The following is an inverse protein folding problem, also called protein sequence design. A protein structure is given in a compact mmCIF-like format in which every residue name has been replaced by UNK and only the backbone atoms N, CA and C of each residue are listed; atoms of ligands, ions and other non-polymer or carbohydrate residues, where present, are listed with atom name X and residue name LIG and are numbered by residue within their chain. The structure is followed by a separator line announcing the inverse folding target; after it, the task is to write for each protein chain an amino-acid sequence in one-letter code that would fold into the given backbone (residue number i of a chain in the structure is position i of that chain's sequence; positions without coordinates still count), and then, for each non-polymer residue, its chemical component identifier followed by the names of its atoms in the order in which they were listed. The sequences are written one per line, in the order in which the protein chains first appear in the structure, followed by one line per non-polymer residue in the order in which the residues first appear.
data_IF_441327947750
#
_entry.id   IF_441327947750
#
_cell.length_a   1.000
_cell.length_b   1.000
_cell.length_c   1.000
_cell.angle_alpha   90.00
_cell.angle_beta   90.00
_cell.angle_gamma   90.00
#
_symmetry.space_group_name_H-M   'P 1'
#
loop_
_entity.id
_entity.type
_entity.pdbx_description
1 polymer ?
#
# COMPACT_ATOMS: atom_id res chain seq x y z
N UNK A 1 -2.39 26.01 22.79
CA UNK A 1 -1.88 24.98 21.69
C UNK A 1 -0.11 24.44 21.65
N UNK A 2 -0.41 23.06 21.19
CA UNK A 2 1.41 22.55 21.26
C UNK A 2 1.82 22.86 20.25
N UNK A 3 2.73 22.93 20.65
CA UNK A 3 3.89 22.90 19.94
C UNK A 3 4.40 22.36 18.44
N UNK A 4 4.04 23.13 17.19
CA UNK A 4 4.43 22.32 15.87
C UNK A 4 5.65 21.57 16.00
N UNK A 5 5.76 20.29 14.94
CA UNK A 5 6.75 19.23 14.90
C UNK A 5 7.90 19.96 13.92
N UNK A 6 9.05 19.69 14.21
CA UNK A 6 9.95 20.78 13.35
C UNK A 6 10.14 20.33 11.46
N UNK A 7 9.89 18.45 11.71
CA UNK A 7 10.10 18.33 10.19
C UNK A 7 9.12 17.99 9.91
N UNK A 8 7.45 17.46 10.40
CA UNK A 8 6.51 17.36 10.31
C UNK A 8 5.35 18.61 10.41
N UNK A 9 5.03 18.95 9.40
CA UNK A 9 3.77 19.98 9.56
C UNK A 9 2.38 19.60 9.53
N UNK A 10 1.87 19.42 10.55
CA UNK A 10 0.74 18.92 10.70
C UNK A 10 0.89 17.67 12.04
N UNK A 11 1.88 17.64 12.91
CA UNK A 11 2.19 17.09 14.02
C UNK A 11 2.46 18.05 15.30
N UNK A 12 1.91 17.71 16.08
CA UNK A 12 2.78 18.66 17.27
C UNK A 12 3.91 17.75 18.02
N UNK A 13 4.53 18.63 18.48
CA UNK A 13 6.61 18.19 19.19
C UNK A 13 5.77 16.45 19.80
N UNK A 14 4.81 16.30 20.81
CA UNK A 14 4.71 15.03 20.96
C UNK A 14 3.88 14.19 20.17
N UNK A 15 4.19 14.03 18.97
CA UNK A 15 3.42 13.33 17.56
C UNK A 15 2.39 13.08 17.11
N UNK A 16 1.49 13.88 18.12
CA UNK A 16 0.01 13.71 17.95
C UNK A 16 -0.33 14.44 17.10
N UNK A 17 -1.59 13.87 16.11
CA UNK A 17 -2.21 14.88 14.89
C UNK A 17 -2.78 15.83 15.53
N UNK A 18 -2.92 17.22 15.73
CA UNK A 18 -3.54 18.19 15.56
C UNK A 18 -4.88 17.70 14.42
N UNK A 19 -6.05 17.76 15.17
CA UNK A 19 -7.45 17.69 14.53
C UNK A 19 -8.00 18.79 13.86
N UNK A 20 -7.39 20.04 14.11
CA UNK A 20 -8.16 20.96 13.25
C UNK A 20 -7.50 21.31 11.84
N UNK A 21 -6.19 20.82 11.69
CA UNK A 21 -5.16 21.54 10.21
C UNK A 21 -4.77 20.17 9.73
N UNK A 22 -5.48 19.00 9.55
CA UNK A 22 -4.95 17.75 9.12
C UNK A 22 -4.69 17.74 7.74
N UNK A 23 -4.85 19.09 6.87
CA UNK A 23 -4.85 18.90 5.42
C UNK A 23 -3.31 18.78 4.89
N UNK A 24 -2.30 19.64 5.87
CA UNK A 24 -0.55 19.06 5.34
C UNK A 24 -0.67 18.01 5.37
N UNK A 25 -0.84 17.25 6.66
CA UNK A 25 -0.73 15.60 6.72
C UNK A 25 -1.45 14.46 5.79
N UNK A 26 -2.54 15.08 5.23
CA UNK A 26 -3.05 14.04 4.08
C UNK A 26 -2.29 14.81 2.79
N UNK A 27 -1.70 15.82 2.62
CA UNK A 27 -1.19 16.10 1.17
C UNK A 27 0.44 15.21 1.36
N UNK A 28 1.01 15.54 2.72
CA UNK A 28 2.14 14.91 2.70
C UNK A 28 2.15 13.34 2.37
N UNK A 29 1.11 12.30 3.32
CA UNK A 29 0.90 10.49 2.47
C UNK A 29 0.19 10.38 1.30
N UNK A 30 -0.46 11.17 0.74
CA UNK A 30 -0.45 11.30 -0.56
C UNK A 30 0.48 11.37 -1.57
N UNK A 31 1.59 12.42 -1.01
CA UNK A 31 2.77 12.83 -1.85
C UNK A 31 3.92 11.46 -1.67
N UNK A 32 3.72 10.78 -0.49
CA UNK A 32 4.48 9.59 -0.09
C UNK A 32 4.10 8.72 -0.63
N UNK A 33 2.47 8.36 -0.83
CA UNK A 33 2.45 7.31 -1.35
C UNK A 33 2.68 7.42 -3.22
N UNK A 34 2.47 8.23 -3.50
CA UNK A 34 2.75 8.68 -5.08
C UNK A 34 4.49 8.32 -5.19
N UNK A 35 5.14 8.86 -4.41
CA UNK A 35 6.93 8.86 -4.76
C UNK A 35 7.01 7.48 -3.77
N UNK A 36 6.58 6.43 -3.23
CA UNK A 36 6.32 4.75 -3.21
C UNK A 36 6.10 4.25 -4.67
N UNK A 37 4.79 4.71 -5.13
CA UNK A 37 4.39 3.90 -6.41
C UNK A 37 5.82 4.19 -7.38
N UNK A 38 6.18 5.26 -7.64
CA UNK A 38 7.16 5.44 -8.69
C UNK A 38 8.47 4.47 -8.15
N UNK A 39 8.53 4.75 -7.07
CA UNK A 39 10.02 4.08 -6.38
C UNK A 39 9.84 2.13 -7.28
N UNK A 40 8.65 1.68 -7.08
CA UNK A 40 8.12 0.50 -7.36
C UNK A 40 7.84 0.33 -8.74
N UNK A 41 7.81 1.62 -9.51
CA UNK A 41 7.49 1.48 -10.82
C UNK A 41 9.12 0.97 -11.59
N UNK A 42 9.93 2.25 -11.08
CA UNK A 42 11.24 1.76 -11.01
C UNK A 42 11.63 0.97 -10.73
N UNK A 43 11.97 0.18 -9.99
CA UNK A 43 12.24 -1.06 -9.23
C UNK A 43 11.78 -2.36 -10.52
N UNK A 44 10.51 -2.56 -10.62
CA UNK A 44 9.97 -3.58 -11.53
C UNK A 44 10.44 -3.89 -12.71
N UNK A 45 10.65 -2.12 -13.77
CA UNK A 45 10.56 -1.47 -14.86
C UNK A 45 9.23 -1.81 -15.55
N UNK A 46 8.24 -1.59 -14.36
CA UNK A 46 7.09 -1.45 -15.06
C UNK A 46 5.92 -0.72 -14.64
N UNK A 47 4.54 -0.03 -15.45
CA UNK A 47 3.70 0.80 -14.80
C UNK A 47 2.61 -0.12 -13.45
N UNK A 48 2.77 0.71 -12.62
CA UNK A 48 1.97 0.29 -11.66
C UNK A 48 0.52 1.11 -11.83
N UNK A 49 -0.77 -0.12 -11.67
CA UNK A 49 -2.02 0.58 -11.60
C UNK A 49 -2.37 0.91 -10.42
N UNK A 50 -2.74 1.95 -9.68
CA UNK A 50 -3.28 2.47 -8.98
C UNK A 50 -4.52 1.61 -8.15
N UNK A 51 -5.31 1.57 -9.78
CA UNK A 51 -6.83 1.34 -8.74
C UNK A 51 -7.01 0.19 -7.53
N UNK A 52 -8.05 1.14 -7.03
CA UNK A 52 -8.68 -0.07 -5.59
C UNK A 52 -8.98 -1.10 -5.76
N UNK A 53 -8.44 -2.04 -5.87
CA UNK A 53 -9.35 -3.46 -5.81
C UNK A 53 -9.32 -4.26 -5.23
N UNK A 54 -10.13 -5.12 -3.95
CA UNK A 54 -10.08 -5.91 -3.03
C UNK A 54 -10.21 -7.36 -3.37
N UNK A 55 -8.67 -7.94 -3.04
CA UNK A 55 -8.04 -9.12 -3.25
C UNK A 55 -8.55 -9.92 -2.12
N UNK A 56 -8.60 -11.39 -2.12
CA UNK A 56 -8.96 -12.75 -1.49
C UNK A 56 -8.17 -13.27 -1.87
N UNK A 57 -7.96 -14.46 -0.77
CA UNK A 57 -6.98 -15.16 -0.62
C UNK A 57 -6.88 -16.50 0.58
N UNK A 58 -7.01 -18.11 -0.23
CA UNK A 58 -7.69 -18.95 0.24
C UNK A 58 -7.18 -19.03 1.71
N UNK A 59 -7.71 -19.47 2.72
CA UNK A 59 -7.17 -19.47 4.16
C UNK A 59 -7.13 -18.53 5.08
N UNK A 60 -7.86 -17.63 4.34
CA UNK A 60 -7.53 -16.11 4.98
C UNK A 60 -9.24 -15.56 4.44
N UNK A 61 -9.69 -15.13 5.68
CA UNK A 61 -10.89 -14.68 6.23
C UNK A 61 -11.14 -13.33 5.08
N UNK A 62 -10.20 -11.87 5.89
CA UNK A 62 -10.06 -10.99 5.58
C UNK A 62 -10.01 -10.82 4.28
N UNK A 63 -10.55 -9.76 3.30
CA UNK A 63 -9.60 -9.38 2.02
C UNK A 63 -8.93 -8.22 2.06
N UNK A 64 -7.80 -8.35 1.05
CA UNK A 64 -7.12 -6.89 1.45
C UNK A 64 -7.16 -5.75 -0.04
N UNK A 65 -6.72 -4.45 -0.33
CA UNK A 65 -6.84 -3.68 -0.83
C UNK A 65 -5.29 -3.29 -0.56
N UNK A 66 -5.00 -3.27 -2.20
CA UNK A 66 -3.05 -3.21 -2.40
C UNK A 66 -3.47 -1.33 -2.79
N UNK A 67 -2.27 -0.81 -2.46
CA UNK A 67 -1.77 0.51 -3.21
C UNK A 67 -1.61 0.22 -4.81
N UNK A 68 -0.87 -0.78 -5.21
CA UNK A 68 -1.26 -0.67 -6.30
C UNK A 68 -0.49 -2.22 -7.06
N UNK A 69 -1.22 -2.57 -8.01
CA UNK A 69 -0.69 -3.94 -8.98
C UNK A 69 0.03 -3.34 -10.37
N UNK A 70 1.24 -4.35 -10.04
CA UNK A 70 1.78 -4.38 -11.29
C UNK A 70 1.74 -5.79 -11.60
N UNK A 71 1.64 -5.66 -13.12
CA UNK A 71 1.87 -6.84 -14.05
C UNK A 71 2.75 -7.53 -14.29
N UNK A 72 3.08 -9.07 -13.93
CA UNK A 72 4.44 -9.57 -14.34
C UNK A 72 4.41 -10.18 -15.72
N UNK A 73 5.42 -10.53 -16.56
CA UNK A 73 5.60 -10.91 -17.85
C UNK A 73 4.84 -12.51 -17.61
N UNK A 74 4.56 -12.91 -17.06
CA UNK A 74 3.90 -14.60 -16.90
C UNK A 74 2.15 -14.03 -17.07
N UNK A 75 2.25 -13.00 -16.81
CA UNK A 75 0.56 -12.76 -16.71
C UNK A 75 -0.12 -12.43 -15.25
N UNK A 76 0.63 -12.99 -14.53
CA UNK A 76 0.03 -12.56 -12.78
C UNK A 76 0.25 -10.85 -12.26
N UNK A 77 0.35 -10.61 -11.09
CA UNK A 77 -0.20 -9.88 -10.53
C UNK A 77 0.85 -9.79 -9.52
N UNK A 78 1.83 -8.27 -9.34
CA UNK A 78 2.41 -7.51 -7.81
C UNK A 78 1.46 -7.37 -6.83
N UNK A 79 1.28 -7.49 -5.95
CA UNK A 79 0.56 -6.25 -5.03
C UNK A 79 1.37 -5.91 -3.86
N UNK A 80 1.10 -4.08 -4.39
CA UNK A 80 1.98 -3.43 -3.65
C UNK A 80 1.41 -3.12 -2.29
N UNK A 81 1.96 -2.18 -1.21
CA UNK A 81 1.80 -1.64 -0.48
C UNK A 81 3.12 -0.99 -0.07
N UNK A 82 2.48 0.31 -0.40
CA UNK A 82 3.35 1.86 0.37
C UNK A 82 3.08 2.39 1.75
N UNK A 83 4.21 2.10 2.66
CA UNK A 83 4.50 2.28 3.88
C UNK A 83 4.97 3.84 4.29
N UNK A 84 4.33 4.92 4.60
CA UNK A 84 4.12 6.34 5.18
C UNK A 84 4.88 6.31 5.72
N UNK A 85 5.75 6.94 6.63
CA UNK A 85 6.26 6.76 8.13
C UNK A 85 7.18 5.89 8.68
N UNK A 86 5.88 5.97 10.53
CA UNK A 86 6.40 4.78 11.11
C UNK A 86 4.78 3.56 11.31
N UNK A 87 4.42 3.83 10.52
CA UNK A 87 2.76 2.99 10.35
C UNK A 87 3.67 1.26 9.61
N UNK A 88 3.05 0.47 10.09
CA UNK A 88 3.33 -0.40 10.03
C UNK A 88 1.84 -1.55 9.75
N UNK A 89 2.31 -2.64 8.47
CA UNK A 89 1.17 -3.23 8.73
C UNK A 89 0.51 -4.02 10.24
N UNK A 90 -0.70 -4.24 9.89
CA UNK A 90 -1.72 -5.08 11.53
C UNK A 90 -1.29 -6.51 10.91
N UNK A 91 -1.78 -7.51 12.27
CA UNK A 91 -1.66 -9.11 11.86
C UNK A 91 -2.38 -9.64 11.01
N UNK A 92 -3.55 -9.72 10.53
CA UNK A 92 -4.43 -9.58 9.61
C UNK A 92 -4.11 -8.75 8.05
N UNK A 93 -3.47 -8.12 8.01
CA UNK A 93 -2.51 -7.36 6.69
C UNK A 93 -1.29 -8.69 6.54
N UNK A 94 -0.48 -9.09 7.55
CA UNK A 94 0.54 -9.70 7.60
C UNK A 94 -0.31 -11.17 7.38
N UNK A 95 -1.31 -11.84 7.85
CA UNK A 95 -1.32 -13.28 8.04
C UNK A 95 -1.97 -13.42 6.42
N UNK A 96 -2.96 -12.46 5.51
CA UNK A 96 -3.30 -12.13 3.93
C UNK A 96 -1.68 -12.15 3.66
N UNK A 97 -0.90 -11.28 3.48
CA UNK A 97 0.14 -10.78 2.65
C UNK A 97 0.98 -12.47 2.76
N UNK A 98 0.94 -12.99 3.79
CA UNK A 98 2.01 -14.09 3.90
C UNK A 98 1.09 -15.72 3.47
N UNK A 99 -0.04 -15.50 3.08
CA UNK A 99 -0.92 -16.90 2.69
C UNK A 99 -0.57 -16.34 1.04
N UNK A 100 -0.07 -15.31 0.23
CA UNK A 100 -0.28 -14.97 -0.82
C UNK A 100 0.84 -15.65 -1.63
N UNK A 101 0.89 -16.82 -2.62
CA UNK A 101 2.13 -17.03 -3.22
C UNK A 101 1.26 -17.19 -4.70
N UNK A 102 2.54 -18.10 -5.01
CA UNK A 102 2.15 -18.84 -6.89
C UNK A 102 1.08 -20.21 -6.51
N UNK A 103 1.45 -20.62 -5.72
CA UNK A 103 0.80 -22.04 -5.63
C UNK A 103 -0.84 -21.70 -4.56
N UNK A 104 -0.96 -20.52 -4.05
CA UNK A 104 -2.29 -19.91 -3.68
C UNK A 104 -2.31 -18.00 -3.75
N UNK A 105 -2.67 -18.00 -5.28
CA UNK A 105 -2.93 -16.73 -5.40
C UNK A 105 -3.72 -16.37 -4.95
N UNK A 106 -3.61 -14.65 -4.57
CA UNK A 106 -4.90 -13.81 -4.59
C UNK A 106 -5.94 -13.57 -5.79
N UNK A 107 -6.97 -13.39 -5.73
CA UNK A 107 -8.04 -13.13 -6.43
C UNK A 107 -8.19 -11.87 -6.43
N UNK A 108 -8.63 -11.29 -7.18
CA UNK A 108 -9.49 -9.94 -7.01
C UNK A 108 -10.00 -9.73 -8.60
N UNK A 109 -11.01 -9.02 -8.83
CA UNK A 109 -12.07 -8.57 -10.00
C UNK A 109 -11.19 -7.47 -10.70
N UNK A 110 -10.82 -7.11 -11.56
CA UNK A 110 -10.28 -5.82 -12.10
C UNK A 110 -10.71 -5.85 -13.81
N UNK A 111 -11.30 -4.52 -14.09
CA UNK A 111 -12.02 -4.09 -15.24
C UNK A 111 -12.72 -5.42 -16.00
N UNK A 112 -13.96 -6.14 -14.57
CA UNK A 112 -14.29 -7.78 -15.58
C UNK A 112 -13.87 -8.85 -15.23
N UNK A 113 -12.03 -8.63 -15.08
CA UNK A 113 -11.47 -9.54 -15.49
C UNK A 113 -11.21 -9.85 -13.94
N UNK A 114 -10.84 -12.02 -14.31
CA UNK A 114 -10.00 -11.87 -12.53
C UNK A 114 -8.98 -12.29 -12.80
N UNK A 115 -8.17 -11.13 -11.80
CA UNK A 115 -6.59 -11.66 -11.37
C UNK A 115 -5.90 -11.78 -11.08
N UNK A 116 -4.68 -12.74 -10.82
CA UNK A 116 -4.32 -13.57 -9.88
C UNK A 116 -3.34 -12.78 -9.30
N UNK A 117 -2.73 -12.73 -7.71
CA UNK A 117 -1.77 -12.25 -7.57
C UNK A 117 -0.88 -12.61 -6.62
N UNK A 118 0.46 -13.05 -6.97
CA UNK A 118 1.20 -14.12 -7.01
C UNK A 118 2.18 -13.80 -6.11
N UNK A 119 2.66 -12.00 -5.62
CA UNK A 119 3.33 -12.11 -4.68
C UNK A 119 3.16 -10.27 -4.08
N UNK A 120 3.64 -9.86 -2.90
CA UNK A 120 3.56 -8.83 -2.30
C UNK A 120 4.58 -8.12 -2.13
N UNK A 121 4.85 -6.85 -2.39
CA UNK A 121 5.90 -5.66 -2.31
C UNK A 121 5.78 -4.85 -1.23
N UNK A 122 6.51 -4.58 -0.22
CA UNK A 122 6.46 -3.78 0.63
C UNK A 122 7.29 -2.33 -0.32
N UNK A 123 6.66 -1.09 -0.28
CA UNK A 123 7.55 -0.29 -0.06
C UNK A 123 7.79 0.92 0.66
N UNK A 124 8.88 1.20 1.57
CA UNK A 124 8.80 2.08 2.64
C UNK A 124 9.35 3.23 2.18
N UNK A 125 8.46 4.28 2.58
CA UNK A 125 8.80 5.85 1.69
C UNK A 125 9.08 6.23 3.47
N UNK A 126 10.42 7.03 3.31
CA UNK A 126 10.87 7.89 4.62
C UNK A 126 10.16 9.41 4.71
#
# INVERSE_FOLDING_TARGET
MKEPHDKHAGRSKDSKYRSQDNSKARIDAAQKGAQGIKQVEKKLGTEVDTTKVKARVDGVSNGRVYDGLAMKPDGTYVGIEVESGTASRNADQRAFDGAVSHSNPATATRNGKIINITEVIEQKVP
#
